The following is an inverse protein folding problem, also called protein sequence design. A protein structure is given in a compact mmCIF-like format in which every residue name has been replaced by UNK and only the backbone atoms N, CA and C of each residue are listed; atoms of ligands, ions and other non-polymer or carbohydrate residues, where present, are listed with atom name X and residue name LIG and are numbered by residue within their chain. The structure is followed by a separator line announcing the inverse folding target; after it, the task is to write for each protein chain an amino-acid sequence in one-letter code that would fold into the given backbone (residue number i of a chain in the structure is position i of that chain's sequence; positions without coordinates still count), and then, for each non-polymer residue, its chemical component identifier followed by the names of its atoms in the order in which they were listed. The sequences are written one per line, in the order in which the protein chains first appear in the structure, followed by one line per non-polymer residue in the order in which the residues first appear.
data_IF_468631085366
#
_entry.id   IF_468631085366
#
_cell.length_a   1.000
_cell.length_b   1.000
_cell.length_c   1.000
_cell.angle_alpha   90.00
_cell.angle_beta   90.00
_cell.angle_gamma   90.00
#
_symmetry.space_group_name_H-M   'P 1'
#
loop_
_entity.id
_entity.type
_entity.pdbx_description
1 polymer ?
#
# COMPACT_ATOMS: atom_id res chain seq x y z
N UNK A 1 6.74 31.02 27.51
CA UNK A 1 5.49 30.50 26.71
C UNK A 1 5.48 30.01 25.69
N UNK A 2 5.26 28.58 25.53
CA UNK A 2 5.67 28.25 24.51
C UNK A 2 4.46 28.18 23.36
N UNK A 3 5.28 28.35 22.30
CA UNK A 3 4.87 27.55 20.49
C UNK A 3 6.62 26.91 20.53
N UNK A 4 6.51 25.55 20.33
CA UNK A 4 7.15 24.30 19.84
C UNK A 4 6.41 24.66 18.31
N UNK A 5 6.89 25.24 17.33
CA UNK A 5 6.51 24.44 16.08
C UNK A 5 6.98 23.48 15.24
N UNK A 6 6.03 22.30 15.62
CA UNK A 6 5.94 21.67 14.76
C UNK A 6 6.16 21.29 13.64
N UNK A 7 7.51 20.63 13.11
CA UNK A 7 8.64 20.61 11.97
C UNK A 7 7.83 19.66 11.40
N UNK A 8 6.27 19.88 10.51
CA UNK A 8 5.88 18.26 10.02
C UNK A 8 7.06 17.58 9.37
N UNK A 9 7.60 16.61 9.59
CA UNK A 9 8.39 15.50 8.92
C UNK A 9 8.39 15.71 7.45
N UNK A 10 8.65 14.81 6.47
CA UNK A 10 8.66 15.33 5.27
C UNK A 10 7.10 14.00 5.46
N UNK A 11 6.52 14.09 4.24
CA UNK A 11 5.50 13.31 4.02
C UNK A 11 5.75 12.31 4.18
N UNK A 12 5.34 11.11 4.31
CA UNK A 12 5.66 9.39 4.50
C UNK A 12 5.44 9.21 3.16
N UNK A 13 6.52 8.01 2.95
CA UNK A 13 6.65 7.51 1.31
C UNK A 13 5.38 6.75 1.00
N UNK A 14 4.63 6.75 0.90
CA UNK A 14 3.30 6.27 -0.20
C UNK A 14 4.09 5.26 -1.25
N UNK A 15 3.95 3.59 -0.87
CA UNK A 15 4.16 2.80 -1.32
C UNK A 15 2.73 1.62 -2.36
N UNK A 16 2.63 1.95 -3.52
CA UNK A 16 1.94 1.34 -4.08
C UNK A 16 1.77 0.33 -4.73
N UNK A 17 0.98 -0.73 -4.40
CA UNK A 17 0.71 -1.90 -4.60
C UNK A 17 -0.72 -2.39 -6.05
N UNK A 18 -0.03 -2.62 -7.48
CA UNK A 18 -1.14 -2.25 -8.26
C UNK A 18 -1.57 -3.93 -8.52
N UNK A 19 -2.84 -4.57 -9.04
CA UNK A 19 -3.16 -5.70 -9.08
C UNK A 19 -1.97 -5.56 -10.67
N UNK A 20 -1.77 -6.81 -10.57
CA UNK A 20 -1.24 -8.16 -11.86
C UNK A 20 -2.49 -8.24 -12.87
N UNK A 21 -2.21 -7.12 -14.34
CA UNK A 21 -3.39 -7.65 -15.55
C UNK A 21 -2.78 -8.67 -16.68
N UNK A 22 -1.62 -9.05 -16.34
CA UNK A 22 -1.32 -10.01 -17.35
C UNK A 22 -1.91 -11.38 -17.30
N UNK A 23 -2.27 -11.88 -18.19
CA UNK A 23 -3.34 -12.65 -18.46
C UNK A 23 -2.63 -14.25 -18.04
N UNK A 24 -3.55 -15.14 -16.78
CA UNK A 24 -2.70 -15.93 -16.08
C UNK A 24 -2.20 -15.96 -15.06
N UNK A 25 -1.59 -14.79 -14.46
CA UNK A 25 -0.78 -14.40 -13.37
C UNK A 25 -1.32 -14.25 -12.29
N UNK A 26 -1.23 -14.83 -11.63
CA UNK A 26 -1.95 -15.34 -10.17
C UNK A 26 -1.38 -14.58 -9.09
N UNK A 27 0.26 -13.65 -9.06
CA UNK A 27 0.98 -13.27 -7.79
C UNK A 27 0.27 -12.08 -7.19
N UNK A 28 0.98 -11.75 -6.06
CA UNK A 28 0.92 -10.38 -6.39
C UNK A 28 2.36 -9.81 -5.62
N UNK A 29 2.54 -8.69 -5.47
CA UNK A 29 3.64 -7.76 -5.08
C UNK A 29 4.40 -7.76 -3.26
N UNK A 30 2.96 -7.57 -2.90
CA UNK A 30 3.34 -7.27 -1.40
C UNK A 30 2.34 -8.33 -0.81
N UNK A 31 2.29 -9.45 -0.04
CA UNK A 31 1.29 -10.19 0.48
C UNK A 31 1.19 -9.99 2.00
N UNK A 32 0.35 -9.59 2.85
CA UNK A 32 -0.32 -8.98 3.67
C UNK A 32 0.47 -9.51 5.04
N UNK A 33 1.15 -10.44 5.05
CA UNK A 33 1.99 -10.55 6.01
C UNK A 33 3.34 -9.83 6.50
N UNK A 34 3.94 -9.14 5.17
CA UNK A 34 5.11 -8.44 5.13
C UNK A 34 4.52 -6.65 5.43
N UNK A 35 2.94 -6.15 5.68
CA UNK A 35 3.29 -5.00 5.37
C UNK A 35 3.71 -4.38 6.98
N UNK A 36 3.84 -5.17 7.91
CA UNK A 36 4.19 -5.05 9.10
C UNK A 36 5.73 -4.43 8.89
N UNK A 37 6.87 -4.59 8.25
CA UNK A 37 7.84 -4.34 8.51
C UNK A 37 7.59 -2.83 7.56
N UNK A 38 7.18 -2.69 6.22
CA UNK A 38 6.67 -1.41 5.75
C UNK A 38 6.45 -0.40 6.94
N UNK A 39 5.23 -0.48 6.96
CA UNK A 39 4.34 0.49 8.18
C UNK A 39 5.65 0.62 9.43
N UNK A 40 6.16 -0.39 9.66
CA UNK A 40 7.45 -0.10 11.07
C UNK A 40 8.42 1.10 10.24
N UNK A 41 9.10 1.05 9.28
CA UNK A 41 9.64 1.51 8.49
C UNK A 41 9.01 3.09 8.49
N UNK A 42 8.11 3.71 8.52
CA UNK A 42 7.21 4.79 8.32
C UNK A 42 6.78 4.73 6.95
N UNK A 43 6.81 3.89 5.89
CA UNK A 43 5.94 3.77 4.85
C UNK A 43 4.35 3.97 4.85
N UNK A 44 4.17 4.50 3.60
CA UNK A 44 2.64 4.51 4.17
C UNK A 44 2.43 3.16 2.58
N UNK A 45 1.27 2.32 2.92
CA UNK A 45 0.94 1.38 1.61
C UNK A 45 -0.20 1.16 1.24
N UNK A 46 -0.37 1.17 0.25
CA UNK A 46 -1.83 1.13 -0.46
C UNK A 46 -1.58 -0.03 -1.41
N UNK A 47 -2.75 -0.39 -1.57
CA UNK A 47 -2.88 -1.46 -2.44
C UNK A 47 -4.38 -1.31 -3.32
N UNK A 48 -4.36 -1.75 -4.56
CA UNK A 48 -5.27 -1.65 -5.74
C UNK A 48 -6.73 -3.01 -5.56
N UNK A 49 -7.73 -2.77 -4.87
CA UNK A 49 -8.54 -3.59 -4.96
C UNK A 49 -8.73 -4.76 -5.72
N UNK A 50 -8.38 -6.07 -4.51
CA UNK A 50 -8.64 -7.24 -5.56
C UNK A 50 -7.16 -7.23 -6.35
N UNK A 51 -6.07 -6.71 -5.83
CA UNK A 51 -4.52 -7.01 -6.01
C UNK A 51 -3.72 -8.38 -5.75
N UNK A 52 -4.51 -9.05 -4.49
CA UNK A 52 -4.50 -10.04 -4.11
C UNK A 52 -4.95 -11.49 -4.49
N UNK A 53 -6.44 -11.02 -4.72
CA UNK A 53 -7.39 -12.20 -4.73
C UNK A 53 -6.91 -13.39 -5.58
N UNK A 54 -5.85 -13.11 -6.93
CA UNK A 54 -5.65 -14.36 -7.44
C UNK A 54 -4.44 -14.95 -6.64
N UNK A 55 -3.68 -14.57 -5.75
CA UNK A 55 -2.90 -14.92 -4.48
C UNK A 55 -3.51 -15.64 -3.41
N UNK A 56 -5.03 -15.67 -3.63
CA UNK A 56 -5.69 -15.93 -1.78
C UNK A 56 -5.29 -15.06 -0.97
N UNK A 57 -5.63 -13.65 -1.14
CA UNK A 57 -5.04 -13.00 -0.04
C UNK A 57 -6.45 -11.67 -0.59
N UNK A 58 -7.26 -11.87 0.56
CA UNK A 58 -8.77 -10.72 0.01
C UNK A 58 -7.73 -9.13 0.68
N UNK A 59 -9.02 -8.40 0.28
CA UNK A 59 -8.46 -7.03 0.63
C UNK A 59 -8.90 -6.34 2.27
N UNK A 60 -9.80 -7.46 2.75
CA UNK A 60 -9.83 -7.31 4.13
C UNK A 60 -8.74 -7.60 4.93
N UNK A 61 -7.82 -8.36 4.39
CA UNK A 61 -6.23 -9.34 5.06
C UNK A 61 -5.08 -7.66 4.88
N UNK A 62 -5.34 -6.89 3.57
CA UNK A 62 -4.56 -6.33 3.34
C UNK A 62 -5.11 -4.57 4.40
N UNK A 63 -6.42 -4.94 4.46
CA UNK A 63 -7.08 -3.45 6.12
C UNK A 63 -6.10 -3.86 7.14
N UNK A 64 -6.46 -4.65 7.29
CA UNK A 64 -6.97 -5.66 8.86
C UNK A 64 -5.11 -5.82 9.13
N UNK A 65 -3.93 -5.67 8.30
CA UNK A 65 -2.70 -5.23 8.35
C UNK A 65 -2.23 -4.27 8.36
N UNK A 66 -3.21 -3.27 8.08
CA UNK A 66 -3.20 -1.54 7.91
C UNK A 66 -2.49 -0.82 6.81
N UNK A 67 -2.80 -1.74 5.48
CA UNK A 67 -3.34 -1.21 4.49
C UNK A 67 -3.98 -0.22 3.98
N UNK A 68 -4.18 0.65 3.02
CA UNK A 68 -5.12 1.25 2.64
C UNK A 68 -5.36 0.64 1.34
N UNK A 69 -6.94 0.40 0.74
CA UNK A 69 -7.27 -0.52 -0.28
C UNK A 69 -7.75 0.58 -1.16
N UNK A 70 -7.98 0.54 -2.40
CA UNK A 70 -8.07 1.62 -3.77
C UNK A 70 -8.47 1.23 -4.61
N UNK A 71 -9.42 1.97 -5.33
CA UNK A 71 -10.66 1.12 -6.18
C UNK A 71 -9.99 0.97 -7.36
N UNK A 72 -9.40 2.05 -7.72
CA UNK A 72 -8.87 1.91 -9.10
C UNK A 72 -7.23 2.45 -9.25
N UNK A 73 -6.71 2.24 -10.56
CA UNK A 73 -5.07 2.23 -10.74
C UNK A 73 -5.00 3.93 -10.32
N UNK A 74 -5.64 4.45 -11.16
CA UNK A 74 -5.06 6.03 -11.25
C UNK A 74 -5.29 6.79 -9.68
N UNK A 75 -6.24 6.26 -8.70
CA UNK A 75 -6.45 6.88 -7.48
C UNK A 75 -4.79 6.31 -6.33
N UNK A 76 -4.44 5.07 -6.96
CA UNK A 76 -3.25 4.31 -6.38
C UNK A 76 -2.14 5.06 -6.14
N UNK A 77 -1.65 5.35 -8.17
CA UNK A 77 -0.55 5.86 -7.83
C UNK A 77 -0.71 7.53 -7.84
N UNK A 78 -1.44 7.75 -7.43
CA UNK A 78 -1.66 9.66 -7.36
C UNK A 78 -0.97 9.47 -6.26
N UNK A 79 0.26 10.13 -6.35
CA UNK A 79 1.13 10.54 -4.87
C UNK A 79 2.13 9.22 -4.32
N UNK A 80 2.32 8.00 -5.12
CA UNK A 80 2.94 7.25 -4.86
C UNK A 80 4.35 7.68 -5.18
N UNK A 81 5.11 7.11 -4.22
CA UNK A 81 6.24 7.56 -4.09
C UNK A 81 6.92 5.99 -4.54
N UNK A 82 6.83 5.24 -4.45
CA UNK A 82 7.21 3.96 -5.05
C UNK A 82 5.85 2.77 -5.60
N UNK A 83 6.28 1.84 -6.75
CA UNK A 83 4.87 1.00 -6.90
C UNK A 83 5.95 -0.09 -6.93
N UNK A 84 5.12 -1.21 -6.82
CA UNK A 84 5.47 -2.84 -6.34
C UNK A 84 4.63 -3.39 -6.94
N UNK A 85 4.87 -4.24 -8.08
CA UNK A 85 4.70 -4.57 -9.31
C UNK A 85 5.51 -6.04 -9.85
#
# INVERSE_FOLDING_TARGET
MTEASEVAGPAPLRVAVPRERQDGERRVALVPGALRSLLRAGLEVAVEAGAGEPAGYHDAAYTEAGATVVADLGGLLHGAGVVLH
#
